data_IF_883216170374
#
_entry.id   IF_883216170374
#
_cell.length_a   1.000
_cell.length_b   1.000
_cell.length_c   1.000
_cell.angle_alpha   90.00
_cell.angle_beta   90.00
_cell.angle_gamma   90.00
#
_symmetry.space_group_name_H-M   'P 1'
#
loop_
_entity.id
_entity.type
_entity.pdbx_description
1 polymer ?
#
# COMPACT_ATOMS: atom_id res chain seq x y z
N UNK A 1 0.00 9.13 24.92
CA UNK A 1 0.99 7.78 24.70
C UNK A 1 2.70 8.64 24.04
N UNK A 2 4.03 8.03 24.61
CA UNK A 2 5.13 8.64 24.28
C UNK A 2 4.57 9.07 22.86
N UNK A 3 5.52 9.98 22.19
CA UNK A 3 5.66 10.07 20.85
C UNK A 3 6.61 9.28 20.11
N UNK A 4 7.50 8.41 20.81
CA UNK A 4 8.14 7.64 20.41
C UNK A 4 7.24 6.29 20.03
N UNK A 5 6.09 5.77 20.90
CA UNK A 5 5.23 5.14 20.35
C UNK A 5 4.30 4.67 18.86
N UNK A 6 4.17 6.70 18.83
CA UNK A 6 3.17 6.95 18.02
C UNK A 6 3.98 6.86 16.70
N UNK A 7 5.27 7.72 16.80
CA UNK A 7 6.54 7.21 15.38
C UNK A 7 6.74 5.95 15.43
N UNK A 8 6.93 5.08 16.07
CA UNK A 8 7.20 3.53 15.54
C UNK A 8 6.03 3.07 14.99
N UNK A 9 4.83 3.44 15.36
CA UNK A 9 3.79 3.16 14.60
C UNK A 9 3.62 3.43 13.19
N UNK A 10 3.66 4.40 13.27
CA UNK A 10 4.10 5.22 12.10
C UNK A 10 4.47 5.00 10.75
N UNK A 11 5.95 4.60 11.42
CA UNK A 11 6.90 3.56 10.36
C UNK A 11 6.88 2.24 10.27
N UNK A 12 6.05 1.59 11.12
CA UNK A 12 5.55 0.33 10.72
C UNK A 12 4.80 0.52 9.32
N UNK A 13 3.49 1.49 9.76
CA UNK A 13 2.82 1.49 8.73
C UNK A 13 3.09 2.37 7.24
N UNK A 14 4.43 2.98 7.16
CA UNK A 14 5.04 3.44 6.00
C UNK A 14 5.46 1.81 5.51
N UNK A 15 6.31 1.20 6.39
CA UNK A 15 7.08 0.19 5.97
C UNK A 15 6.36 -0.98 5.08
N UNK A 16 4.43 -1.39 5.87
CA UNK A 16 3.46 -2.19 5.50
C UNK A 16 3.19 -1.34 3.39
N UNK A 17 2.73 -0.09 3.84
CA UNK A 17 2.66 0.28 2.60
C UNK A 17 3.44 -0.21 1.61
N UNK A 18 5.05 0.22 1.43
CA UNK A 18 5.35 -0.33 0.93
C UNK A 18 5.48 -1.97 0.16
N UNK A 19 5.50 -2.52 1.23
CA UNK A 19 5.41 -3.85 0.86
C UNK A 19 4.06 -4.27 -0.15
N UNK A 20 2.72 -3.50 0.28
CA UNK A 20 1.87 -4.05 -0.71
C UNK A 20 1.96 -3.26 -2.11
N UNK A 21 2.75 -2.58 -2.30
CA UNK A 21 2.80 -1.63 -3.54
C UNK A 21 4.19 -2.44 -4.25
N UNK A 22 4.81 -2.80 -3.64
CA UNK A 22 5.81 -3.76 -3.93
C UNK A 22 5.45 -5.28 -4.28
N UNK A 23 4.25 -5.66 -3.61
CA UNK A 23 3.94 -6.87 -4.09
C UNK A 23 2.90 -6.29 -5.19
N UNK A 24 1.36 -5.72 -5.15
CA UNK A 24 0.93 -4.53 -6.45
C UNK A 24 2.02 -4.37 -7.82
N UNK A 25 3.05 -3.94 -7.97
CA UNK A 25 4.24 -3.97 -8.43
C UNK A 25 4.52 -5.41 -9.37
N UNK A 26 4.69 -6.63 -8.65
CA UNK A 26 5.04 -7.44 -8.97
C UNK A 26 3.81 -8.35 -9.95
N UNK A 27 2.98 -8.09 -9.20
CA UNK A 27 1.21 -8.56 -10.17
C UNK A 27 1.10 -7.79 -12.04
N UNK A 28 1.48 -6.41 -11.45
CA UNK A 28 1.15 -5.41 -12.71
C UNK A 28 2.35 -5.75 -13.94
N UNK A 29 3.37 -6.33 -12.74
CA UNK A 29 4.63 -7.01 -14.14
C UNK A 29 4.36 -7.96 -15.09
N UNK A 30 3.82 -8.75 -14.08
CA UNK A 30 3.38 -10.08 -14.90
C UNK A 30 2.01 -10.21 -15.65
N UNK A 31 1.05 -9.21 -15.10
CA UNK A 31 0.20 -9.23 -16.36
C UNK A 31 0.56 -8.18 -17.53
N UNK A 32 1.18 -7.32 -17.23
CA UNK A 32 1.95 -6.78 -18.76
C UNK A 32 3.02 -7.66 -19.38
N UNK A 33 3.80 -8.61 -18.70
CA UNK A 33 4.25 -9.66 -19.75
C UNK A 33 3.04 -10.22 -20.17
N UNK A 34 2.34 -10.58 -19.98
CA UNK A 34 1.05 -11.80 -20.58
C UNK A 34 0.64 -10.64 -21.98
N UNK A 35 0.02 -9.45 -21.32
CA UNK A 35 -0.36 -8.42 -22.57
C UNK A 35 0.62 -8.30 -24.01
N UNK A 36 2.05 -8.17 -23.36
CA UNK A 36 2.76 -8.19 -24.69
C UNK A 36 2.98 -9.00 -25.38
N UNK A 37 2.84 -10.74 -24.97
CA UNK A 37 2.99 -11.63 -25.40
C UNK A 37 1.89 -11.79 -26.33
N UNK A 38 0.39 -10.96 -26.16
CA UNK A 38 -0.75 -11.03 -27.14
C UNK A 38 -1.44 -11.67 -26.48
N UNK A 39 -1.57 -12.28 -24.95
CA UNK A 39 -2.51 -12.40 -23.71
C UNK A 39 -3.44 -11.86 -23.33
N UNK A 40 -4.37 -11.20 -23.77
CA UNK A 40 -4.75 -9.52 -23.06
C UNK A 40 -5.24 -10.90 -21.94
N UNK A 41 -6.38 -10.95 -22.16
CA UNK A 41 -7.51 -11.76 -21.23
C UNK A 41 -6.87 -11.92 -20.26
N UNK A 42 -5.55 -12.87 -20.44
CA UNK A 42 -4.99 -13.37 -18.95
C UNK A 42 -4.21 -12.24 -17.89
N UNK A 43 -3.94 -10.96 -19.09
CA UNK A 43 -3.39 -9.87 -18.02
C UNK A 43 -4.71 -9.55 -17.37
N UNK A 44 -5.52 -9.25 -18.09
CA UNK A 44 -6.60 -8.74 -17.40
C UNK A 44 -6.99 -9.19 -15.69
N UNK A 45 -7.32 -11.29 -16.02
CA UNK A 45 -7.34 -11.91 -14.79
C UNK A 45 -6.03 -11.47 -13.80
N UNK A 46 -4.75 -11.73 -13.92
CA UNK A 46 -3.84 -11.70 -13.01
C UNK A 46 -3.93 -10.27 -12.83
N UNK A 47 -4.05 -9.09 -13.58
CA UNK A 47 -4.31 -7.75 -12.86
C UNK A 47 -6.12 -7.61 -11.57
N UNK A 48 -6.64 -8.65 -11.58
CA UNK A 48 -7.36 -8.96 -10.57
C UNK A 48 -7.05 -8.30 -9.02
N UNK A 49 -5.95 -9.39 -8.79
CA UNK A 49 -5.49 -9.77 -7.67
C UNK A 49 -4.71 -8.24 -7.11
N UNK A 50 -4.36 -7.30 -8.19
CA UNK A 50 -3.67 -5.99 -7.69
C UNK A 50 -4.75 -5.16 -6.83
N UNK A 51 -6.05 -5.17 -7.20
CA UNK A 51 -7.32 -3.79 -6.30
C UNK A 51 -7.13 -4.28 -4.97
N UNK A 52 -6.84 -5.29 -4.44
CA UNK A 52 -7.02 -5.84 -3.15
C UNK A 52 -5.64 -4.81 -1.93
N UNK A 53 -4.64 -5.17 -3.18
CA UNK A 53 -3.02 -4.46 -2.88
C UNK A 53 -2.50 -3.31 -2.58
N UNK A 54 -3.22 -2.46 -3.12
CA UNK A 54 -3.78 -1.52 -3.60
C UNK A 54 -4.42 -0.20 -2.47
N UNK A 55 -5.83 -0.74 -2.38
CA UNK A 55 -6.87 -0.83 -1.32
C UNK A 55 -6.30 -0.98 -0.07
N UNK A 56 -5.78 -1.77 0.39
CA UNK A 56 -5.20 -2.47 1.59
C UNK A 56 -3.68 -1.18 1.77
N UNK A 57 -3.01 -0.67 1.02
CA UNK A 57 -1.95 0.33 1.07
C UNK A 57 -2.54 1.97 1.32
N UNK A 58 -3.41 1.83 0.58
CA UNK A 58 -4.37 3.64 0.89
C UNK A 58 -4.50 3.56 2.51
N UNK A 59 -5.19 2.22 2.50
CA UNK A 59 -6.18 2.52 3.99
C UNK A 59 -5.12 2.28 5.16
N UNK A 60 -3.53 2.07 4.99
CA UNK A 60 -2.60 2.10 6.09
C UNK A 60 -1.83 3.85 5.83
N UNK A 61 -1.73 3.93 4.73
CA UNK A 61 -1.50 5.52 4.27
C UNK A 61 -2.07 6.05 4.93
N UNK A 62 -3.85 6.32 5.12
CA UNK A 62 -4.76 6.66 6.02
C UNK A 62 -4.76 7.10 7.09
N UNK A 63 -4.07 5.69 7.57
CA UNK A 63 -3.95 5.06 9.62
C UNK A 63 -3.22 6.52 9.65
N UNK A 64 -1.65 6.27 9.17
CA UNK A 64 -0.88 7.13 8.86
C UNK A 64 -0.73 8.47 9.42
N UNK A 65 -1.46 9.12 8.56
CA UNK A 65 -1.81 10.13 8.46
C UNK A 65 -2.47 10.40 9.55
N UNK A 66 -3.83 9.98 9.63
CA UNK A 66 -4.63 10.15 11.07
C UNK A 66 -3.98 10.31 12.47
N UNK A 67 -2.74 8.92 12.63
CA UNK A 67 -2.15 9.23 13.64
C UNK A 67 -1.20 10.40 14.24
N UNK A 68 -0.01 10.51 13.05
CA UNK A 68 0.56 11.95 12.74
C UNK A 68 -0.54 13.35 12.98
N UNK A 69 -1.79 13.45 12.22
CA UNK A 69 -2.15 14.77 12.83
C UNK A 69 -2.72 14.95 14.06
N UNK A 70 -3.16 13.27 14.84
CA UNK A 70 -3.36 13.74 16.15
C UNK A 70 -2.56 13.97 16.94
N UNK A 71 -1.02 13.74 16.94
CA UNK A 71 -0.47 13.75 17.64
C UNK A 71 0.01 15.67 17.40
N UNK A 72 0.11 15.96 16.14
CA UNK A 72 0.34 17.42 16.37
C UNK A 72 -1.04 18.05 17.08
N UNK A 73 -2.47 17.57 17.04
CA UNK A 73 -3.82 18.25 17.64
C UNK A 73 -3.50 18.21 19.24
N UNK A 74 -2.67 17.24 19.89
CA UNK A 74 -2.52 16.63 21.33
C UNK A 74 -1.37 17.95 21.51
N UNK A 75 -0.38 18.61 21.00
CA UNK A 75 0.64 19.21 21.55
C UNK A 75 -0.06 20.77 21.20
N UNK A 76 -0.94 21.18 20.96
CA UNK A 76 -1.63 22.53 20.87
C UNK A 76 -2.83 22.56 21.89
#
# INVERSE_FOLDING_TARGET
MTDAAANNVVATLVTEVRGKLEEALSIAKAAESCARDGSVDRAVQILMDFEGLVHEARDLFKAALTIKRNLFAETA
#
